data_IF_594338027737
#
_entry.id   IF_594338027737
#
_cell.length_a   1.000
_cell.length_b   1.000
_cell.length_c   1.000
_cell.angle_alpha   90.00
_cell.angle_beta   90.00
_cell.angle_gamma   90.00
#
_symmetry.space_group_name_H-M   'P 1'
#
loop_
_entity.id
_entity.type
_entity.pdbx_description
1 polymer ?
#
# COMPACT_ATOMS: atom_id res chain seq x y z
N UNK A 1 5.69 8.59 60.66
CA UNK A 1 5.18 8.70 61.57
C UNK A 1 4.38 7.78 62.08
N UNK A 2 4.54 6.73 63.18
CA UNK A 2 3.19 5.99 63.86
C UNK A 2 2.90 4.66 62.89
N UNK A 3 3.73 3.34 63.29
CA UNK A 3 2.91 2.14 64.43
C UNK A 3 2.27 1.47 62.71
N UNK A 4 2.43 0.41 62.62
CA UNK A 4 2.63 -0.84 63.49
C UNK A 4 1.36 -1.91 63.62
N UNK A 5 1.81 -3.37 63.15
CA UNK A 5 0.74 -4.25 62.74
C UNK A 5 0.02 -4.78 61.87
N UNK A 6 -0.30 -6.20 61.29
CA UNK A 6 0.28 -7.40 62.09
C UNK A 6 -0.17 -8.31 60.63
N UNK A 7 0.34 -9.32 60.68
CA UNK A 7 0.57 -10.91 60.00
C UNK A 7 -0.81 -11.69 59.09
N UNK A 8 -0.01 -12.63 58.34
CA UNK A 8 -0.55 -13.66 57.29
C UNK A 8 -0.57 -14.67 58.10
N UNK A 9 -1.02 -15.95 57.66
CA UNK A 9 -2.27 -16.83 56.38
C UNK A 9 -2.56 -17.35 57.03
N UNK A 10 -3.53 -17.86 55.74
CA UNK A 10 -4.53 -19.12 55.91
C UNK A 10 -5.34 -19.29 54.67
N UNK A 11 -5.38 -19.88 53.69
CA UNK A 11 -5.77 -21.58 52.61
C UNK A 11 -7.01 -22.12 53.52
N UNK A 12 -7.84 -22.40 52.50
CA UNK A 12 -8.82 -23.34 52.76
C UNK A 12 -8.91 -23.46 50.84
N UNK A 13 -9.36 -24.94 50.46
CA UNK A 13 -9.42 -25.57 49.36
C UNK A 13 -10.79 -27.06 49.69
N UNK A 14 -11.22 -27.47 48.75
CA UNK A 14 -12.57 -27.15 48.69
C UNK A 14 -13.19 -28.99 49.13
N UNK A 15 -14.67 -28.56 49.12
CA UNK A 15 -15.59 -29.76 49.31
C UNK A 15 -16.46 -30.07 48.19
N UNK A 16 -16.98 -31.15 47.87
CA UNK A 16 -17.07 -31.95 47.35
C UNK A 16 -18.54 -32.04 47.77
N UNK A 17 -19.71 -32.01 46.61
CA UNK A 17 -21.37 -32.81 47.43
C UNK A 17 -21.74 -33.52 45.78
N UNK A 18 -22.07 -35.17 45.92
CA UNK A 18 -23.28 -35.39 44.89
C UNK A 18 -23.54 -36.33 45.80
N UNK A 19 -24.52 -37.44 44.93
CA UNK A 19 -25.39 -37.61 43.97
C UNK A 19 -26.84 -37.96 43.98
N UNK A 20 -28.03 -37.89 43.59
CA UNK A 20 -29.19 -38.62 43.58
C UNK A 20 -30.48 -37.87 42.18
N UNK A 21 -30.53 -38.52 41.53
CA UNK A 21 -31.79 -39.42 40.79
C UNK A 21 -33.30 -38.49 40.43
N UNK A 22 -33.53 -39.20 39.54
CA UNK A 22 -34.83 -38.77 39.04
C UNK A 22 -35.40 -39.02 37.66
N UNK A 23 -35.35 -39.75 36.46
CA UNK A 23 -36.31 -39.99 35.36
C UNK A 23 -37.36 -39.35 35.28
N UNK A 24 -37.45 -38.71 33.87
CA UNK A 24 -38.66 -39.16 32.99
C UNK A 24 -39.36 -37.96 31.86
N UNK A 25 -39.46 -37.96 31.12
CA UNK A 25 -39.59 -38.56 29.55
C UNK A 25 -40.44 -38.33 28.75
N UNK A 26 -40.43 -37.72 27.35
CA UNK A 26 -40.77 -37.68 26.39
C UNK A 26 -41.27 -36.33 26.29
N UNK A 27 -41.87 -35.34 25.08
CA UNK A 27 -41.60 -35.73 23.87
C UNK A 27 -41.80 -34.49 22.90
N UNK A 28 -41.35 -34.45 21.56
CA UNK A 28 -41.55 -34.24 20.13
C UNK A 28 -41.23 -32.74 20.50
N UNK A 29 -40.20 -32.22 19.61
CA UNK A 29 -41.08 -31.39 17.66
C UNK A 29 -39.68 -31.81 17.34
N UNK A 30 -39.94 -31.99 15.13
CA UNK A 30 -38.99 -32.10 14.59
C UNK A 30 -39.47 -31.19 13.63
N UNK A 31 -38.11 -30.61 12.82
CA UNK A 31 -37.92 -29.74 11.92
C UNK A 31 -38.61 -29.90 10.48
N UNK A 32 -39.43 -29.39 9.45
CA UNK A 32 -40.49 -29.84 8.47
C UNK A 32 -39.52 -30.44 7.28
N UNK A 33 -40.07 -31.31 6.74
CA UNK A 33 -39.52 -31.66 5.41
C UNK A 33 -40.48 -31.42 4.43
N UNK A 34 -40.21 -30.71 3.38
CA UNK A 34 -40.77 -31.21 1.66
C UNK A 34 -40.29 -32.02 1.12
N UNK A 35 -41.49 -32.30 0.50
CA UNK A 35 -41.82 -33.43 -0.38
C UNK A 35 -40.57 -33.97 -1.76
N UNK A 36 -40.32 -35.26 -1.89
CA UNK A 36 -39.75 -35.81 -2.87
C UNK A 36 -41.11 -36.27 -4.04
N UNK A 37 -40.67 -36.01 -5.03
CA UNK A 37 -41.21 -36.50 -6.46
C UNK A 37 -40.55 -37.52 -6.93
N UNK A 38 -40.54 -38.01 -7.73
CA UNK A 38 -40.26 -39.66 -8.69
C UNK A 38 -38.33 -39.43 -8.82
N UNK A 39 -38.50 -40.81 -9.51
CA UNK A 39 -37.55 -42.06 -9.44
C UNK A 39 -37.67 -42.69 -10.37
N UNK A 40 -35.85 -43.50 -10.61
CA UNK A 40 -35.77 -44.05 -11.56
C UNK A 40 -36.07 -43.62 -13.18
N UNK A 41 -34.79 -43.63 -13.84
CA UNK A 41 -33.91 -45.29 -13.97
C UNK A 41 -32.51 -44.99 -14.98
N UNK A 42 -32.27 -46.32 -14.81
CA UNK A 42 -30.36 -46.45 -15.35
C UNK A 42 -29.97 -46.06 -16.69
N UNK A 43 -29.13 -45.66 -16.83
CA UNK A 43 -28.15 -46.16 -17.80
C UNK A 43 -27.79 -45.15 -19.06
N UNK A 44 -26.29 -45.36 -19.23
CA UNK A 44 -26.00 -44.69 -20.92
C UNK A 44 -24.81 -43.60 -20.71
N UNK A 45 -23.58 -44.04 -20.46
CA UNK A 45 -21.83 -44.12 -20.91
C UNK A 45 -21.73 -43.10 -22.40
N UNK A 46 -21.53 -41.63 -22.79
CA UNK A 46 -21.21 -41.02 -23.72
C UNK A 46 -20.17 -40.21 -23.66
N UNK A 47 -19.13 -39.85 -23.99
CA UNK A 47 -18.25 -39.46 -24.01
C UNK A 47 -18.25 -38.16 -24.73
N UNK A 48 -18.41 -37.05 -24.91
CA UNK A 48 -18.78 -36.21 -25.33
C UNK A 48 -17.26 -35.01 -25.71
N UNK A 49 -16.78 -34.60 -26.78
CA UNK A 49 -16.30 -34.19 -27.32
C UNK A 49 -16.52 -32.76 -27.34
N UNK A 50 -15.44 -31.68 -26.69
CA UNK A 50 -16.30 -30.24 -27.11
C UNK A 50 -15.20 -29.85 -27.98
N UNK A 51 -15.67 -29.58 -29.19
CA UNK A 51 -14.62 -29.05 -30.61
C UNK A 51 -14.79 -28.07 -30.10
N UNK A 52 -13.88 -26.77 -30.52
CA UNK A 52 -13.42 -25.42 -30.37
C UNK A 52 -13.68 -25.32 -31.74
N UNK A 53 -14.63 -24.15 -31.88
CA UNK A 53 -15.07 -23.43 -33.38
C UNK A 53 -14.82 -22.21 -32.48
N UNK A 54 -13.52 -21.34 -33.74
CA UNK A 54 -13.01 -20.51 -33.51
C UNK A 54 -13.05 -19.42 -34.42
N UNK A 55 -14.44 -18.71 -34.32
CA UNK A 55 -15.19 -17.39 -34.81
C UNK A 55 -13.75 -15.93 -35.23
N UNK A 56 -13.18 -16.31 -36.25
CA UNK A 56 -12.55 -15.20 -36.80
C UNK A 56 -13.61 -13.89 -37.44
N UNK A 57 -13.68 -12.65 -36.87
CA UNK A 57 -14.18 -11.84 -37.05
C UNK A 57 -13.50 -10.61 -37.54
N UNK A 58 -12.86 -10.34 -38.52
CA UNK A 58 -12.28 -9.50 -39.25
C UNK A 58 -13.12 -8.50 -39.66
N UNK A 59 -12.48 -7.30 -38.55
CA UNK A 59 -12.94 -5.95 -38.66
C UNK A 59 -12.50 -4.91 -39.13
N UNK A 60 -12.43 -4.49 -40.65
CA UNK A 60 -12.30 -3.51 -41.23
C UNK A 60 -12.42 -2.25 -40.65
N UNK A 61 -11.70 -1.57 -40.56
CA UNK A 61 -12.21 0.15 -40.03
C UNK A 61 -11.95 0.86 -41.35
N UNK A 62 -13.32 1.22 -41.98
CA UNK A 62 -13.34 2.30 -43.32
C UNK A 62 -13.97 3.55 -42.77
N UNK A 63 -13.01 4.77 -42.39
CA UNK A 63 -13.20 6.00 -42.67
C UNK A 63 -14.03 6.20 -43.57
N UNK A 64 -15.15 6.64 -43.59
CA UNK A 64 -16.16 7.42 -44.39
C UNK A 64 -16.29 8.79 -44.05
N UNK A 65 -15.72 9.65 -45.39
CA UNK A 65 -15.63 11.26 -45.38
C UNK A 65 -17.09 11.76 -45.75
N UNK A 66 -17.90 11.54 -44.41
CA UNK A 66 -20.07 12.45 -45.58
C UNK A 66 -19.16 13.75 -45.51
N UNK A 67 -19.53 14.11 -46.80
CA UNK A 67 -20.22 15.71 -47.10
C UNK A 67 -21.27 15.68 -47.36
N UNK A 68 -21.86 16.33 -46.94
CA UNK A 68 -23.31 17.33 -47.71
C UNK A 68 -23.14 18.80 -46.80
N UNK A 69 -23.62 19.75 -47.69
CA UNK A 69 -23.80 21.33 -47.13
C UNK A 69 -24.99 21.85 -46.79
N UNK A 70 -24.54 23.01 -46.52
CA UNK A 70 -25.14 23.94 -47.14
C UNK A 70 -24.65 25.44 -45.92
N UNK A 71 -23.97 26.43 -46.75
CA UNK A 71 -24.12 27.92 -46.55
C UNK A 71 -23.59 28.52 -45.17
N UNK A 72 -22.81 29.12 -45.28
CA UNK A 72 -22.62 30.61 -45.49
C UNK A 72 -20.75 31.31 -45.62
N UNK A 73 -20.81 32.32 -46.62
CA UNK A 73 -19.96 33.20 -47.58
C UNK A 73 -18.71 33.35 -46.95
N UNK A 74 -17.36 33.00 -47.26
CA UNK A 74 -16.69 34.14 -47.93
C UNK A 74 -15.60 33.35 -48.43
N UNK A 75 -15.41 33.64 -49.62
CA UNK A 75 -14.39 32.96 -50.54
C UNK A 75 -13.29 34.13 -51.05
N UNK A 76 -11.38 33.29 -50.77
CA UNK A 76 -10.48 34.14 -51.47
C UNK A 76 -9.83 32.76 -51.52
N UNK A 77 -9.32 32.38 -52.79
CA UNK A 77 -8.70 31.17 -53.02
C UNK A 77 -6.97 31.54 -53.32
N UNK A 78 -6.34 30.98 -52.77
CA UNK A 78 -4.86 30.96 -52.73
C UNK A 78 -4.40 30.32 -54.06
N UNK A 79 -4.40 31.17 -55.00
CA UNK A 79 -3.10 31.15 -56.20
C UNK A 79 -3.28 32.29 -57.04
N UNK A 80 -1.31 32.92 -57.05
CA UNK A 80 -1.38 33.58 -58.04
C UNK A 80 -1.15 34.73 -56.97
N UNK A 81 -0.31 35.27 -56.47
CA UNK A 81 0.99 36.74 -56.90
C UNK A 81 2.12 36.11 -56.46
N UNK A 82 3.16 35.89 -57.83
CA UNK A 82 4.11 36.16 -58.25
C UNK A 82 5.30 36.71 -57.34
N UNK A 83 6.88 36.15 -57.11
CA UNK A 83 7.92 36.28 -57.51
C UNK A 83 8.27 37.10 -56.95
N UNK A 84 9.31 37.62 -56.28
CA UNK A 84 10.91 38.16 -56.63
C UNK A 84 11.93 36.84 -56.20
N UNK A 85 12.70 36.97 -57.28
CA UNK A 85 14.34 36.07 -56.94
C UNK A 85 15.60 36.75 -55.92
N UNK A 86 16.07 36.21 -54.91
CA UNK A 86 17.55 36.55 -54.27
C UNK A 86 18.61 35.32 -54.21
N UNK A 87 19.46 35.36 -54.30
CA UNK A 87 20.01 34.13 -54.55
C UNK A 87 21.25 33.77 -53.63
N UNK A 88 21.23 32.91 -52.66
CA UNK A 88 22.28 31.99 -52.00
C UNK A 88 23.24 32.45 -51.15
N UNK A 89 23.51 32.44 -49.71
CA UNK A 89 24.58 31.59 -48.60
C UNK A 89 24.06 30.56 -48.21
N UNK A 90 24.57 29.38 -48.64
CA UNK A 90 24.53 27.70 -48.39
C UNK A 90 24.62 27.82 -46.43
N UNK A 91 23.37 26.96 -46.49
CA UNK A 91 22.88 26.71 -44.77
C UNK A 91 24.52 25.35 -44.19
N UNK A 92 24.71 25.74 -43.64
CA UNK A 92 25.43 25.31 -42.93
C UNK A 92 24.95 24.28 -42.00
N UNK A 93 25.26 23.22 -41.31
CA UNK A 93 24.10 22.69 -40.54
C UNK A 93 23.92 21.33 -41.42
N UNK A 94 25.23 20.53 -42.15
CA UNK A 94 24.77 18.81 -42.04
C UNK A 94 24.66 18.56 -40.18
N UNK A 95 24.29 17.58 -39.82
CA UNK A 95 24.35 16.13 -38.91
C UNK A 95 24.40 16.77 -37.43
N UNK A 96 23.31 17.27 -36.70
CA UNK A 96 23.37 17.22 -35.33
C UNK A 96 21.90 16.94 -34.70
N UNK A 97 21.33 15.56 -34.90
CA UNK A 97 20.32 15.38 -34.27
C UNK A 97 20.35 13.81 -34.70
N UNK A 98 20.52 12.99 -33.33
CA UNK A 98 20.24 11.45 -33.35
C UNK A 98 21.70 10.80 -33.06
N UNK A 99 21.99 10.92 -32.23
CA UNK A 99 22.93 9.66 -31.12
C UNK A 99 22.28 9.79 -29.71
N UNK A 100 21.47 11.45 -29.09
CA UNK A 100 21.64 11.05 -27.68
C UNK A 100 20.28 10.18 -27.06
N UNK A 101 19.24 10.48 -28.09
CA UNK A 101 18.13 10.12 -27.65
C UNK A 101 17.61 8.55 -27.37
N UNK A 102 18.63 7.51 -28.17
CA UNK A 102 18.51 6.40 -27.96
C UNK A 102 19.27 5.85 -26.46
N UNK A 103 20.18 6.45 -26.22
CA UNK A 103 21.85 6.28 -25.20
C UNK A 103 20.93 7.14 -24.11
N UNK A 104 20.43 7.64 -24.09
CA UNK A 104 19.31 8.49 -22.84
C UNK A 104 17.98 7.49 -22.27
N UNK A 105 17.50 7.13 -23.15
CA UNK A 105 16.09 5.92 -22.97
C UNK A 105 17.00 4.75 -22.46
N UNK A 106 18.22 4.32 -23.49
CA UNK A 106 18.67 3.10 -22.38
C UNK A 106 18.93 3.32 -21.61
N UNK A 107 19.65 4.33 -21.25
CA UNK A 107 19.78 4.71 -19.63
C UNK A 107 19.12 4.63 -18.39
N UNK A 108 17.86 5.01 -18.99
CA UNK A 108 16.52 5.28 -18.05
C UNK A 108 16.02 3.97 -17.93
N UNK A 109 15.85 3.63 -18.88
CA UNK A 109 15.87 1.93 -18.70
C UNK A 109 16.21 0.93 -18.10
N UNK A 110 17.38 0.90 -17.86
CA UNK A 110 18.64 0.56 -17.53
C UNK A 110 18.75 0.62 -15.77
N UNK A 111 18.56 2.05 -15.46
CA UNK A 111 18.26 2.45 -13.80
C UNK A 111 17.05 1.87 -13.36
N UNK A 112 15.73 2.48 -14.23
CA UNK A 112 14.30 1.53 -13.82
C UNK A 112 14.60 -0.47 -13.47
N UNK A 113 15.46 -0.72 -14.32
CA UNK A 113 15.56 -2.05 -14.04
C UNK A 113 16.18 -2.51 -12.72
N UNK A 114 17.76 -1.09 -12.64
CA UNK A 114 18.60 -1.32 -11.14
C UNK A 114 17.94 -1.16 -9.86
N UNK A 115 16.89 -0.37 -9.76
CA UNK A 115 16.16 0.28 -8.86
C UNK A 115 14.88 -1.02 -8.75
N UNK A 116 14.37 -1.13 -9.73
CA UNK A 116 13.71 -2.46 -9.03
C UNK A 116 13.62 -3.70 -9.25
N UNK A 117 14.83 -4.41 -9.66
CA UNK A 117 15.63 -5.53 -8.39
C UNK A 117 16.63 -5.17 -7.15
N UNK A 118 16.50 -3.71 -7.12
CA UNK A 118 16.60 -3.70 -5.77
C UNK A 118 15.72 -3.65 -4.25
N UNK A 119 14.68 -2.58 -5.33
CA UNK A 119 13.38 -2.42 -4.29
C UNK A 119 12.73 -3.75 -4.26
N UNK A 120 12.64 -4.99 -5.22
CA UNK A 120 12.36 -6.31 -5.03
C UNK A 120 13.35 -6.84 -3.63
N UNK A 121 14.52 -6.64 -3.16
CA UNK A 121 15.57 -6.93 -2.60
C UNK A 121 15.41 -6.91 -1.47
N UNK A 122 14.70 -5.83 -1.29
CA UNK A 122 14.59 -4.63 -0.17
C UNK A 122 13.08 -4.88 0.34
N UNK A 123 11.94 -4.97 -0.42
CA UNK A 123 10.47 -5.97 -0.07
C UNK A 123 10.61 -7.33 0.64
N UNK A 124 11.60 -8.27 0.00
CA UNK A 124 11.82 -9.50 0.63
C UNK A 124 12.76 -9.84 2.27
N UNK A 125 13.72 -8.64 2.14
CA UNK A 125 13.92 -8.65 3.29
C UNK A 125 12.84 -8.07 4.32
N UNK A 126 12.26 -7.22 3.91
CA UNK A 126 11.24 -6.30 5.14
C UNK A 126 10.04 -7.49 5.17
N UNK A 127 9.69 -8.10 4.12
CA UNK A 127 8.98 -9.03 4.52
C UNK A 127 9.39 -10.71 5.53
N UNK A 128 10.55 -11.05 5.62
CA UNK A 128 11.06 -11.68 6.53
C UNK A 128 11.13 -11.35 7.96
N UNK A 129 12.04 -10.20 8.25
CA UNK A 129 12.10 -9.25 9.62
C UNK A 129 10.52 -9.58 9.93
N UNK A 130 9.36 -8.82 9.26
CA UNK A 130 8.16 -8.74 9.47
C UNK A 130 7.31 -9.72 10.33
N UNK A 131 7.74 -10.72 9.03
CA UNK A 131 7.08 -12.18 9.69
C UNK A 131 7.64 -12.85 10.76
N UNK A 132 8.98 -12.89 10.87
CA UNK A 132 9.45 -13.18 12.50
C UNK A 132 8.83 -12.13 13.53
N UNK A 133 8.04 -11.05 12.91
CA UNK A 133 8.15 -10.27 13.93
C UNK A 133 6.49 -9.43 14.36
N UNK A 134 5.65 -10.31 14.46
CA UNK A 134 4.25 -9.92 13.71
C UNK A 134 3.72 -9.15 14.82
N UNK A 135 4.10 -8.93 16.14
CA UNK A 135 3.76 -7.77 16.95
C UNK A 135 3.92 -6.52 16.99
N UNK A 136 5.29 -6.21 15.71
CA UNK A 136 5.88 -5.13 15.73
C UNK A 136 4.95 -4.66 14.23
N UNK A 137 3.91 -5.06 13.53
CA UNK A 137 3.45 -4.41 12.34
C UNK A 137 2.77 -3.23 12.88
N UNK A 138 1.48 -3.10 14.08
CA UNK A 138 0.84 -2.05 14.14
C UNK A 138 2.32 -0.70 15.01
N UNK A 139 3.52 -1.08 15.13
CA UNK A 139 4.12 -0.14 15.50
C UNK A 139 4.73 0.56 14.21
N UNK A 140 5.29 -0.58 13.59
CA UNK A 140 5.76 -0.23 12.34
C UNK A 140 4.78 0.79 11.17
N UNK A 141 3.65 0.50 11.74
CA UNK A 141 2.75 1.35 10.81
C UNK A 141 2.32 2.93 11.37
N UNK A 142 2.58 3.13 12.78
CA UNK A 142 2.59 4.24 13.51
C UNK A 142 3.95 4.55 13.87
N UNK A 143 5.09 3.97 13.01
CA UNK A 143 6.21 4.66 13.36
C UNK A 143 6.05 5.55 11.38
N UNK A 144 5.74 5.08 10.70
CA UNK A 144 5.60 5.65 9.29
C UNK A 144 4.61 7.12 9.13
N UNK A 145 3.72 6.39 9.81
CA UNK A 145 2.30 7.65 10.20
C UNK A 145 2.77 8.95 10.50
N UNK A 146 4.02 8.34 11.90
CA UNK A 146 4.12 9.67 12.77
C UNK A 146 5.17 10.32 12.31
N UNK A 147 6.10 9.81 11.82
CA UNK A 147 7.32 10.64 10.50
C UNK A 147 6.83 11.56 9.15
N UNK A 148 5.95 10.52 8.32
CA UNK A 148 4.82 11.39 7.81
C UNK A 148 3.85 13.11 8.02
N UNK A 149 3.43 12.66 9.89
CA UNK A 149 2.77 13.32 10.03
C UNK A 149 3.05 15.10 10.58
N UNK A 150 4.50 15.03 10.55
CA UNK A 150 5.35 16.39 10.93
C UNK A 150 5.05 17.48 9.59
N UNK A 151 4.63 16.92 9.00
CA UNK A 151 4.37 17.44 7.32
C UNK A 151 3.96 19.20 8.22
N UNK A 152 4.23 19.96 7.69
CA UNK A 152 3.81 21.47 7.90
C UNK A 152 3.38 21.91 6.36
N UNK A 153 2.86 22.13 5.57
CA UNK A 153 2.23 22.75 4.22
C UNK A 153 2.47 24.55 4.41
N UNK A 154 2.53 24.89 5.61
CA UNK A 154 2.66 26.92 5.02
C UNK A 154 4.02 26.85 5.08
N UNK A 155 5.30 26.13 6.21
CA UNK A 155 6.68 26.24 6.11
C UNK A 155 7.29 24.99 5.03
N UNK A 156 6.25 23.90 4.58
CA UNK A 156 6.98 23.24 3.51
C UNK A 156 8.11 22.28 4.30
N UNK A 157 8.17 21.79 5.58
CA UNK A 157 9.01 21.79 6.47
C UNK A 157 8.57 20.25 6.96
N UNK A 158 9.03 19.12 7.62
CA UNK A 158 9.24 18.09 7.85
C UNK A 158 8.50 16.53 7.06
N UNK A 159 7.34 15.96 7.27
CA UNK A 159 7.04 15.02 6.59
C UNK A 159 7.83 13.89 6.32
N UNK A 160 8.15 12.82 5.72
CA UNK A 160 8.15 11.72 5.64
C UNK A 160 10.03 11.53 5.29
N UNK A 161 10.72 11.84 6.00
CA UNK A 161 12.31 12.40 6.03
C UNK A 161 12.98 11.20 6.89
N UNK A 162 12.15 10.54 7.49
CA UNK A 162 13.24 9.79 8.68
C UNK A 162 14.07 10.47 9.88
N UNK A 163 13.19 11.38 9.98
CA UNK A 163 13.88 12.37 11.25
C UNK A 163 13.41 11.59 12.75
N UNK A 164 12.43 10.96 12.77
CA UNK A 164 12.10 9.84 13.80
C UNK A 164 13.38 9.45 14.17
N UNK A 165 14.03 8.84 13.93
CA UNK A 165 15.33 8.19 13.83
C UNK A 165 16.07 8.23 15.00
N UNK A 166 15.79 9.64 15.08
CA UNK A 166 16.55 10.50 15.90
C UNK A 166 16.06 10.67 17.42
N UNK A 167 17.13 10.50 18.19
CA UNK A 167 16.23 9.99 20.02
C UNK A 167 15.61 11.35 20.12
N UNK A 168 16.10 12.15 20.16
CA UNK A 168 14.76 13.93 19.98
C UNK A 168 13.96 13.27 19.95
N UNK A 169 13.31 12.65 18.88
CA UNK A 169 12.13 12.48 18.34
C UNK A 169 11.35 11.13 18.88
N UNK A 170 11.98 9.91 18.81
CA UNK A 170 11.74 8.90 18.90
C UNK A 170 11.30 8.79 20.45
N UNK A 171 12.17 9.57 21.09
CA UNK A 171 11.84 9.35 22.75
C UNK A 171 10.70 10.49 23.26
N UNK A 172 9.72 11.12 22.24
CA UNK A 172 8.86 12.03 22.34
C UNK A 172 7.10 11.00 22.56
N UNK A 173 6.52 11.95 23.95
CA UNK A 173 5.09 11.34 24.05
C UNK A 173 4.33 10.26 23.29
N UNK A 174 4.42 11.12 22.01
CA UNK A 174 3.57 10.65 20.76
C UNK A 174 4.38 9.08 20.03
N UNK A 175 5.34 8.99 20.33
CA UNK A 175 6.23 8.18 19.50
C UNK A 175 7.09 6.84 20.88
N UNK A 176 5.80 6.64 21.80
CA UNK A 176 6.28 5.73 22.56
C UNK A 176 5.84 4.31 22.24
N UNK A 177 6.57 3.77 22.75
CA UNK A 177 6.85 2.08 22.20
C UNK A 177 6.68 1.53 20.49
N UNK A 178 7.50 2.54 20.08
CA UNK A 178 8.33 2.71 18.38
C UNK A 178 9.58 2.30 18.15
N UNK A 179 10.42 2.43 19.56
CA UNK A 179 11.53 1.77 19.18
C UNK A 179 12.58 0.37 19.09
N UNK A 180 11.08 -0.57 18.98
CA UNK A 180 11.38 -1.48 19.00
C UNK A 180 11.31 -1.75 17.72
N UNK A 181 10.25 -1.55 17.15
CA UNK A 181 10.03 -1.07 15.80
C UNK A 181 11.65 -0.69 14.52
N UNK A 182 11.98 0.45 14.93
CA UNK A 182 12.77 1.18 14.44
C UNK A 182 14.24 0.35 14.46
N UNK A 183 14.36 0.16 15.68
CA UNK A 183 15.70 -1.23 15.82
C UNK A 183 15.34 -2.19 15.13
N UNK A 184 14.18 -2.76 14.74
CA UNK A 184 13.97 -3.85 13.87
C UNK A 184 14.31 -3.17 12.46
N UNK A 185 13.79 -2.29 11.90
CA UNK A 185 14.28 -1.65 10.59
C UNK A 185 15.82 -1.21 10.55
N UNK A 186 16.14 -0.99 11.50
CA UNK A 186 17.61 -0.34 11.90
C UNK A 186 18.35 -1.93 11.36
N UNK A 187 18.28 -3.27 12.01
CA UNK A 187 18.80 -4.57 11.35
C UNK A 187 18.35 -4.71 10.10
N UNK A 188 17.38 -4.55 9.46
CA UNK A 188 16.96 -4.67 8.20
C UNK A 188 17.81 -3.06 6.96
N UNK A 189 18.12 -2.64 7.67
CA UNK A 189 18.83 -2.05 6.67
C UNK A 189 20.30 -2.06 6.64
N UNK A 190 20.80 -2.96 7.63
CA UNK A 190 22.58 -3.26 7.43
C UNK A 190 22.21 -4.10 6.74
N UNK A 191 21.32 -5.42 6.78
CA UNK A 191 21.49 -6.03 5.69
C UNK A 191 21.42 -5.71 3.96
N UNK A 192 20.33 -4.39 4.27
CA UNK A 192 20.30 -4.27 2.67
C UNK A 192 21.53 -3.29 2.08
N UNK A 193 21.77 -2.77 3.30
CA UNK A 193 23.09 -1.85 2.76
C UNK A 193 24.22 -2.71 2.14
N UNK A 194 24.04 -3.77 3.10
CA UNK A 194 25.49 -4.66 2.45
C UNK A 194 25.47 -5.71 1.32
N UNK A 195 23.92 -5.47 0.52
CA UNK A 195 23.88 -5.90 -0.94
C UNK A 195 23.74 -4.87 -1.81
N UNK A 196 23.47 -3.98 -1.07
CA UNK A 196 23.13 -2.69 -2.30
C UNK A 196 24.36 -2.22 -2.79
N UNK A 197 23.87 -2.10 -4.63
CA UNK A 197 24.94 -1.54 -5.08
C UNK A 197 24.84 -0.29 -5.41
N UNK A 198 24.18 0.80 -5.33
CA UNK A 198 23.60 1.76 -5.35
C UNK A 198 23.78 3.08 -4.88
N UNK A 199 24.77 2.38 -3.41
CA UNK A 199 24.45 3.49 -2.05
C UNK A 199 23.48 3.02 -1.22
N UNK A 200 23.82 3.71 0.57
CA UNK A 200 22.50 3.00 1.39
C UNK A 200 21.42 3.83 1.27
N UNK A 201 20.42 2.58 1.63
CA UNK A 201 19.20 3.01 1.42
C UNK A 201 19.01 4.03 2.52
N UNK A 202 18.14 5.41 2.33
CA UNK A 202 17.46 6.17 3.05
C UNK A 202 16.88 5.40 4.50
N UNK A 203 16.95 6.18 5.72
CA UNK A 203 15.92 5.68 6.35
C UNK A 203 14.66 5.84 6.35
N UNK A 204 14.35 7.29 5.10
CA UNK A 204 13.07 7.52 4.88
C UNK A 204 12.19 6.52 3.78
N UNK A 205 12.91 6.17 2.75
CA UNK A 205 12.57 5.26 2.50
C UNK A 205 12.46 3.63 2.65
N UNK A 206 13.21 3.43 3.81
CA UNK A 206 13.06 1.79 4.64
C UNK A 206 11.80 1.85 5.60
N UNK A 207 11.64 3.04 5.96
CA UNK A 207 10.47 3.39 7.22
C UNK A 207 9.04 2.67 5.75
N UNK A 208 8.96 3.60 4.78
CA UNK A 208 7.68 4.24 4.33
C UNK A 208 7.58 2.60 3.45
N UNK A 209 8.34 1.75 3.05
CA UNK A 209 8.76 0.35 2.30
C UNK A 209 8.13 -0.48 3.41
N UNK A 210 8.84 -0.48 4.83
CA UNK A 210 8.56 -1.18 6.54
C UNK A 210 7.25 -1.00 6.37
N UNK A 211 6.24 0.00 6.10
CA UNK A 211 5.19 0.16 6.31
C UNK A 211 4.39 -0.19 5.18
N UNK A 212 4.42 -0.05 3.80
CA UNK A 212 3.89 -0.92 2.93
C UNK A 212 4.07 -2.31 3.39
N UNK A 213 5.23 -2.81 3.46
CA UNK A 213 5.11 -4.77 4.11
C UNK A 213 4.25 -4.80 4.96
N UNK A 214 4.43 -3.84 5.72
CA UNK A 214 3.79 -4.51 7.02
C UNK A 214 2.03 -4.63 6.98
N UNK A 215 1.64 -3.02 5.64
CA UNK A 215 0.20 -3.56 5.67
C UNK A 215 -0.23 -4.31 4.86
N UNK A 216 0.86 -5.13 3.93
CA UNK A 216 0.31 -5.96 3.12
C UNK A 216 0.53 -7.46 3.66
N UNK A 217 0.76 -7.20 4.60
CA UNK A 217 0.81 -8.56 6.32
C UNK A 217 -0.44 -8.64 6.43
N UNK A 218 -1.06 -7.37 6.73
CA UNK A 218 -2.36 -6.74 7.47
C UNK A 218 -3.40 -7.55 6.40
N UNK A 219 -3.19 -7.40 4.97
CA UNK A 219 -4.03 -8.13 3.79
C UNK A 219 -3.95 -9.87 4.23
N UNK A 220 -2.74 -9.93 4.20
CA UNK A 220 -2.33 -11.32 3.79
C UNK A 220 -3.36 -12.29 4.98
N UNK A 221 -3.16 -11.67 6.41
CA UNK A 221 -3.64 -11.89 7.61
C UNK A 221 -5.24 -12.22 7.39
N UNK A 222 -5.87 -11.17 6.87
CA UNK A 222 -7.56 -11.18 6.53
C UNK A 222 -7.77 -11.84 5.62
N UNK A 223 -6.97 -12.18 4.82
CA UNK A 223 -6.82 -13.53 3.27
C UNK A 223 -6.92 -14.94 4.28
N UNK A 224 -6.44 -14.71 4.78
CA UNK A 224 -6.20 -16.32 5.87
C UNK A 224 -7.13 -16.75 6.53
N UNK A 225 -7.59 -15.01 7.40
CA UNK A 225 -8.35 -15.05 8.14
C UNK A 225 -9.87 -15.69 7.67
N UNK A 226 -10.29 -15.12 6.20
CA UNK A 226 -11.78 -16.01 5.62
C UNK A 226 -11.30 -16.86 5.44
N UNK A 227 -10.24 -17.42 5.32
CA UNK A 227 -10.19 -18.85 4.67
C UNK A 227 -10.08 -19.64 6.17
N UNK A 228 -10.37 -19.51 6.71
CA UNK A 228 -10.36 -19.93 8.34
C UNK A 228 -9.49 -21.07 8.57
N UNK A 229 -8.23 -19.70 8.83
CA UNK A 229 -6.78 -20.00 9.14
C UNK A 229 -5.90 -20.96 8.06
N UNK A 230 -6.83 -21.38 6.62
CA UNK A 230 -5.83 -21.79 5.95
C UNK A 230 -4.40 -21.22 5.33
N UNK A 231 -3.37 -21.28 5.88
CA UNK A 231 -2.44 -20.45 4.98
C UNK A 231 -2.42 -20.39 3.17
N UNK A 232 -2.25 -21.80 2.87
CA UNK A 232 -2.10 -21.69 1.32
C UNK A 232 -3.29 -21.24 0.90
N UNK A 233 -4.59 -20.87 1.09
CA UNK A 233 -5.28 -20.95 0.26
C UNK A 233 -5.65 -19.03 0.82
N UNK A 234 -5.07 -19.00 2.06
CA UNK A 234 -5.52 -17.25 2.17
C UNK A 234 -4.34 -16.45 1.42
N UNK A 235 -2.98 -17.28 0.97
CA UNK A 235 -1.94 -16.82 0.08
C UNK A 235 -2.52 -16.86 -1.68
N UNK A 236 -2.93 -17.58 -1.25
CA UNK A 236 -3.79 -17.66 -2.99
C UNK A 236 -4.42 -16.84 -3.41
N UNK A 237 -5.53 -16.79 -2.21
CA UNK A 237 -6.36 -15.18 -2.13
C UNK A 237 -6.30 -14.04 -2.15
N UNK A 238 -4.89 -13.89 -1.33
CA UNK A 238 -4.06 -12.50 -1.59
C UNK A 238 -3.05 -12.20 -2.80
N UNK A 239 -2.96 -13.28 -3.33
CA UNK A 239 -2.12 -13.34 -4.66
C UNK A 239 -3.13 -12.80 -5.68
N UNK A 240 -4.52 -13.15 -5.80
CA UNK A 240 -5.74 -12.78 -6.70
C UNK A 240 -6.29 -11.11 -6.46
N UNK A 241 -6.44 -11.18 -5.12
CA UNK A 241 -7.25 -10.02 -4.90
C UNK A 241 -6.68 -9.08 -3.90
N UNK A 242 -5.16 -9.17 -3.59
CA UNK A 242 -4.85 -8.17 -2.38
C UNK A 242 -4.29 -6.58 -2.61
N UNK A 243 -4.81 -6.01 -4.12
CA UNK A 243 -4.56 -5.04 -4.70
C UNK A 243 -3.79 -4.89 -5.15
N UNK A 244 -2.74 -5.60 -5.27
CA UNK A 244 -1.26 -5.70 -6.32
C UNK A 244 -0.93 -4.48 -6.91
N UNK A 245 -1.22 -4.45 -7.67
CA UNK A 245 -1.57 -3.29 -9.20
C UNK A 245 -1.79 -2.04 -8.41
N UNK A 246 -2.33 -1.54 -7.01
CA UNK A 246 -2.30 -0.53 -7.14
C UNK A 246 -0.98 0.27 -5.93
N UNK A 247 -0.08 -0.75 -6.01
CA UNK A 247 1.27 -0.17 -5.22
C UNK A 247 2.10 0.51 -6.26
N UNK A 248 1.93 1.02 -7.73
CA UNK A 248 2.44 0.80 -8.94
C UNK A 248 2.88 2.14 -8.78
N UNK A 249 2.08 3.37 -8.15
CA UNK A 249 2.62 4.32 -7.58
C UNK A 249 3.30 4.88 -6.44
N UNK A 250 2.75 4.20 -5.72
CA UNK A 250 4.07 4.06 -4.16
C UNK A 250 5.33 3.72 -4.40
N UNK A 251 5.76 2.50 -5.29
CA UNK A 251 6.60 1.78 -5.68
C UNK A 251 7.84 2.84 -6.41
N UNK A 252 7.08 3.75 -7.66
CA UNK A 252 7.67 4.32 -8.03
C UNK A 252 8.56 5.53 -7.45
N UNK A 253 7.73 6.02 -5.94
CA UNK A 253 7.86 7.16 -5.29
C UNK A 253 9.04 6.56 -4.60
N UNK A 254 10.46 6.31 -5.09
CA UNK A 254 11.52 5.80 -4.44
C UNK A 254 12.55 6.58 -4.55
N UNK A 255 13.31 6.76 -3.42
CA UNK A 255 14.49 8.18 -3.28
C UNK A 255 14.34 8.94 -3.01
N UNK A 256 13.32 9.02 -1.47
CA UNK A 256 13.40 10.00 -0.48
C UNK A 256 14.83 10.19 0.23
N UNK A 257 14.59 11.68 0.59
CA UNK A 257 16.06 12.26 1.26
C UNK A 257 15.84 12.19 2.76
N UNK A 258 16.81 11.72 3.30
CA UNK A 258 16.86 12.11 5.14
C UNK A 258 17.12 13.21 5.37
N UNK A 259 16.04 13.75 6.34
CA UNK A 259 16.22 14.58 7.32
C UNK A 259 17.94 14.25 8.25
N UNK A 260 18.47 15.38 8.28
CA UNK A 260 19.75 15.47 9.31
C UNK A 260 19.40 16.01 10.87
N UNK A 261 18.38 16.90 10.95
CA UNK A 261 18.04 16.74 12.14
C UNK A 261 16.67 16.23 12.25
N UNK A 262 15.79 16.26 13.92
CA UNK A 262 14.44 15.77 13.92
C UNK A 262 13.68 16.90 13.53
N UNK A 263 12.41 16.47 13.37
CA UNK A 263 11.59 17.48 12.62
C UNK A 263 10.29 18.01 14.09
N UNK A 264 10.24 19.33 14.14
CA UNK A 264 10.20 20.13 15.22
C UNK A 264 8.70 19.29 16.33
N UNK A 265 8.72 19.71 17.36
CA UNK A 265 8.07 19.16 18.38
C UNK A 265 6.34 19.94 18.16
N UNK A 266 5.47 19.19 18.92
CA UNK A 266 4.28 19.45 18.82
C UNK A 266 3.33 19.26 17.57
N UNK A 267 3.78 18.93 16.75
CA UNK A 267 2.96 18.17 15.65
C UNK A 267 2.36 17.26 15.83
N UNK A 268 2.44 16.32 16.62
CA UNK A 268 1.75 15.03 16.48
C UNK A 268 1.41 14.97 17.58
N UNK A 269 -0.28 14.33 17.40
CA UNK A 269 -0.68 13.94 18.19
C UNK A 269 -0.72 12.79 18.88
N UNK A 270 -0.87 12.51 20.06
CA UNK A 270 -0.68 11.15 21.10
C UNK A 270 -2.19 10.57 20.53
N UNK A 271 -2.16 9.65 20.03
CA UNK A 271 -3.68 8.78 18.72
C UNK A 271 -4.17 8.32 19.91
N UNK A 272 -3.53 7.67 21.03
CA UNK A 272 -4.25 6.76 22.24
C UNK A 272 -5.14 7.96 23.18
N UNK A 273 -4.86 9.02 22.98
CA UNK A 273 -5.37 10.18 24.16
C UNK A 273 -6.43 11.32 22.93
N UNK A 274 -6.05 11.49 21.80
CA UNK A 274 -6.17 12.81 21.18
C UNK A 274 -7.89 11.93 20.57
N UNK A 275 -9.00 13.42 20.57
CA UNK A 275 -10.16 12.98 20.57
C UNK A 275 -10.35 12.77 18.81
N UNK A 276 -11.56 12.49 18.55
CA UNK A 276 -11.68 12.68 17.07
C UNK A 276 -11.19 13.69 16.02
N UNK A 277 -11.77 15.07 16.97
CA UNK A 277 -11.89 16.21 16.14
C UNK A 277 -10.58 16.53 16.28
N UNK A 278 -9.51 16.72 17.27
CA UNK A 278 -7.87 16.77 17.24
C UNK A 278 -7.47 16.02 15.67
N UNK A 279 -7.92 14.75 15.54
CA UNK A 279 -7.45 13.83 14.52
C UNK A 279 -7.61 14.37 13.56
N UNK A 280 -9.11 14.73 13.21
CA UNK A 280 -9.83 15.61 11.59
C UNK A 280 -9.11 16.51 11.71
N UNK A 281 -8.46 17.35 12.73
CA UNK A 281 -7.96 19.02 12.26
C UNK A 281 -6.48 18.67 11.87
N UNK A 282 -5.70 17.71 12.01
CA UNK A 282 -4.75 17.06 12.05
C UNK A 282 -4.57 16.68 10.63
N UNK A 283 -5.33 15.89 10.13
CA UNK A 283 -5.42 14.92 8.79
C UNK A 283 -5.91 16.45 7.91
N UNK A 284 -7.19 17.41 8.16
CA UNK A 284 -7.33 19.07 7.76
C UNK A 284 -5.92 19.22 7.56
N UNK A 285 -4.92 19.96 8.10
CA UNK A 285 -3.69 20.44 8.32
C UNK A 285 -2.82 19.67 7.15
N UNK A 286 -2.89 18.48 6.69
CA UNK A 286 -2.20 18.04 5.47
C UNK A 286 -2.57 18.21 4.45
N UNK A 287 -3.63 18.15 4.30
CA UNK A 287 -4.68 18.60 2.83
C UNK A 287 -5.51 16.55 2.82
N UNK A 288 -5.71 16.36 4.01
CA UNK A 288 -6.51 15.39 4.17
C UNK A 288 -7.80 15.20 4.65
N UNK A 289 -8.77 14.33 4.38
CA UNK A 289 -10.35 14.57 5.21
C UNK A 289 -11.09 13.45 6.05
N UNK A 290 -11.79 13.49 6.46
CA UNK A 290 -12.71 12.33 7.44
C UNK A 290 -12.32 10.89 6.81
N UNK A 291 -12.37 11.24 5.45
CA UNK A 291 -12.23 9.63 4.38
C UNK A 291 -11.24 9.22 4.95
N UNK A 292 -9.85 9.61 4.84
CA UNK A 292 -8.40 9.53 5.25
C UNK A 292 -8.36 9.24 6.60
N UNK A 293 -8.77 9.75 7.26
CA UNK A 293 -8.82 9.04 8.08
C UNK A 293 -9.46 7.99 8.82
N UNK A 294 -10.65 7.97 8.44
CA UNK A 294 -11.32 6.48 8.71
C UNK A 294 -10.60 5.20 7.87
N UNK A 295 -10.02 5.48 6.62
CA UNK A 295 -9.36 4.42 5.97
C UNK A 295 -7.97 3.79 6.80
N UNK A 296 -7.07 5.35 7.38
CA UNK A 296 -5.78 4.43 7.84
C UNK A 296 -6.11 4.25 9.70
N UNK A 297 -7.39 3.86 9.40
CA UNK A 297 -8.05 3.75 11.30
C UNK A 297 -6.28 2.49 11.69
N UNK A 298 -6.08 1.37 11.12
CA UNK A 298 -4.98 0.68 11.24
C UNK A 298 -3.51 1.25 11.84
N UNK A 299 -3.06 2.46 11.30
CA UNK A 299 -2.22 3.64 11.67
C UNK A 299 -2.05 3.98 13.21
N UNK A 300 -3.40 4.37 13.46
CA UNK A 300 -3.43 5.09 14.61
C UNK A 300 -3.46 4.21 15.83
N UNK A 301 -3.26 3.59 16.16
CA UNK A 301 -3.11 2.43 17.00
C UNK A 301 -3.15 0.65 16.57
N UNK A 302 -2.63 -0.30 18.21
CA UNK A 302 -2.44 -1.70 17.58
C UNK A 302 -4.15 -2.26 17.95
N UNK A 303 -5.27 -1.60 17.85
CA UNK A 303 -6.67 -2.14 17.74
C UNK A 303 -7.48 -1.60 16.64
N UNK A 304 -7.43 -1.82 15.67
CA UNK A 304 -7.89 -1.15 14.31
C UNK A 304 -9.66 -1.14 15.07
N UNK A 305 -9.97 -2.20 15.68
CA UNK A 305 -11.57 -2.16 15.40
C UNK A 305 -11.90 -0.91 16.85
N UNK A 306 -10.89 -1.04 18.28
CA UNK A 306 -11.01 -0.09 19.11
C UNK A 306 -10.94 1.40 18.63
N UNK A 307 -10.08 1.59 17.67
CA UNK A 307 -9.47 3.14 16.85
C UNK A 307 -11.04 3.57 16.06
N UNK A 308 -11.70 2.05 15.29
CA UNK A 308 -13.13 2.66 14.63
C UNK A 308 -14.23 2.89 15.42
N UNK A 309 -14.56 2.19 16.97
CA UNK A 309 -15.19 2.64 17.67
C UNK A 309 -15.63 3.95 18.14
N UNK A 310 -14.10 4.67 18.08
CA UNK A 310 -14.03 5.64 18.84
C UNK A 310 -14.13 7.18 17.65
N UNK A 311 -13.49 6.41 16.16
CA UNK A 311 -14.09 7.33 15.08
C UNK A 311 -15.20 7.48 14.69
N UNK A 312 -16.00 6.18 14.66
CA UNK A 312 -17.63 6.18 14.53
C UNK A 312 -18.55 7.27 15.52
N UNK A 313 -18.15 7.62 16.60
CA UNK A 313 -18.68 8.90 17.22
C UNK A 313 -18.81 9.90 16.90
N UNK A 314 -17.74 10.60 15.47
CA UNK A 314 -18.39 11.95 14.95
C UNK A 314 -18.92 11.33 13.56
N UNK A 315 -19.66 12.55 13.52
CA UNK A 315 -21.12 12.13 12.29
C UNK A 315 -20.26 12.38 10.88
N UNK A 316 -19.24 13.00 10.88
CA UNK A 316 -18.57 13.13 9.58
C UNK A 316 -17.55 11.89 8.94
N UNK A 317 -17.00 11.43 10.39
CA UNK A 317 -16.29 9.91 9.87
C UNK A 317 -16.71 8.99 9.75
N UNK A 318 -18.07 8.72 10.64
CA UNK A 318 -19.10 7.57 10.52
C UNK A 318 -19.44 6.97 9.18
N UNK A 319 -19.64 7.55 8.31
CA UNK A 319 -20.40 6.99 7.01
C UNK A 319 -19.12 6.14 6.78
N UNK A 320 -17.89 6.74 6.79
CA UNK A 320 -16.55 6.14 5.79
C UNK A 320 -15.95 4.93 6.93
N UNK A 321 -15.99 5.03 8.00
CA UNK A 321 -15.55 3.92 8.77
C UNK A 321 -16.85 2.42 8.58
N UNK A 322 -17.82 3.08 8.60
CA UNK A 322 -19.11 2.10 8.32
C UNK A 322 -18.81 1.48 6.35
N UNK A 323 -18.49 2.51 5.56
CA UNK A 323 -17.64 2.06 4.56
C UNK A 323 -16.80 0.90 4.30
N UNK A 324 -15.83 1.59 5.53
CA UNK A 324 -14.38 0.16 4.99
C UNK A 324 -14.78 -1.13 6.10
N UNK A 325 -15.47 -1.06 7.20
CA UNK A 325 -15.84 -2.49 7.57
C UNK A 325 -16.68 -2.75 6.50
N UNK A 326 -17.82 -2.44 5.76
CA UNK A 326 -18.70 -3.48 5.08
C UNK A 326 -17.87 -3.82 3.98
N UNK A 327 -16.72 -2.98 3.81
CA UNK A 327 -15.36 -3.55 2.53
C UNK A 327 -14.69 -4.68 2.82
N UNK A 328 -14.28 -4.57 4.18
CA UNK A 328 -13.59 -5.68 5.10
C UNK A 328 -14.83 -6.86 5.56
N UNK A 329 -15.66 -7.22 5.25
CA UNK A 329 -16.61 -8.07 5.45
C UNK A 329 -16.61 -8.83 4.01
N UNK A 330 -16.39 -7.89 3.18
CA UNK A 330 -16.16 -8.82 1.72
C UNK A 330 -14.93 -9.89 1.68
N UNK A 331 -15.26 -10.63 0.65
CA UNK A 331 -14.10 -11.37 0.51
C UNK A 331 -12.68 -10.83 -0.11
N UNK A 332 -13.33 -9.89 -1.24
CA UNK A 332 -12.16 -9.04 -1.67
C UNK A 332 -11.20 -7.73 -1.07
N UNK A 333 -12.50 -7.25 -0.43
CA UNK A 333 -12.20 -5.50 0.35
C UNK A 333 -11.54 -4.92 -0.54
N UNK A 334 -12.02 -5.10 -1.39
CA UNK A 334 -11.21 -4.15 -2.31
C UNK A 334 -11.06 -2.34 -2.04
N UNK A 335 -12.52 -2.02 -1.63
CA UNK A 335 -12.48 -0.25 -1.50
C UNK A 335 -11.30 0.13 -0.18
N UNK A 336 -11.61 -0.96 0.70
CA UNK A 336 -10.66 -0.93 1.61
C UNK A 336 -9.21 -0.86 1.30
N UNK A 337 -8.60 -1.62 0.51
CA UNK A 337 -7.32 -1.88 0.72
C UNK A 337 -6.84 -0.84 -0.59
N UNK A 338 -7.62 -0.47 -1.82
CA UNK A 338 -7.11 0.50 -2.71
C UNK A 338 -7.17 1.83 -2.23
N UNK A 339 -8.50 2.15 -1.48
CA UNK A 339 -8.07 3.80 -0.94
C UNK A 339 -7.47 3.87 0.65
N UNK A 340 -6.98 2.73 1.02
CA UNK A 340 -5.87 2.57 2.43
C UNK A 340 -4.62 2.92 1.23
N UNK A 341 -4.10 2.34 0.02
CA UNK A 341 -2.86 2.18 -0.81
C UNK A 341 -3.16 3.90 -1.57
N UNK A 342 -4.02 3.92 -1.79
CA UNK A 342 -4.32 5.72 -2.27
C UNK A 342 -3.72 6.64 -1.42
N UNK A 343 -4.08 6.39 0.11
CA UNK A 343 -3.74 7.73 1.16
C UNK A 343 -2.74 7.64 1.43
N UNK A 344 -2.52 6.08 1.81
CA UNK A 344 -0.68 5.91 2.24
C UNK A 344 0.60 6.41 1.48
N UNK A 345 -0.09 6.16 -0.35
CA UNK A 345 0.68 6.63 -1.60
C UNK A 345 1.07 8.18 -1.19
N UNK A 346 -0.09 9.11 -0.96
CA UNK A 346 0.12 10.40 -0.57
C UNK A 346 0.55 10.97 -0.09
N UNK A 347 0.47 9.87 1.66
CA UNK A 347 1.27 10.78 2.53
C UNK A 347 2.79 10.39 3.00
N UNK A 348 3.02 9.20 1.94
CA UNK A 348 3.99 8.63 1.76
C UNK A 348 5.28 9.64 1.19
N UNK A 349 5.16 10.86 0.11
CA UNK A 349 5.86 11.55 -0.22
C UNK A 349 5.46 12.91 0.32
N UNK A 350 4.58 13.37 1.06
CA UNK A 350 4.77 14.72 1.89
C UNK A 350 6.03 15.50 1.69
N UNK A 351 5.68 16.74 1.17
CA UNK A 351 7.56 17.69 1.33
C UNK A 351 8.96 17.11 0.61
N UNK A 352 8.43 15.89 0.13
CA UNK A 352 9.82 14.85 -0.41
C UNK A 352 9.64 15.61 -1.84
N UNK A 353 10.91 15.32 -2.21
CA UNK A 353 11.50 15.63 -3.97
C UNK A 353 12.34 14.40 -4.14
N UNK A 354 11.39 13.69 -4.47
CA UNK A 354 12.06 12.22 -4.90
C UNK A 354 12.95 12.19 -6.15
N UNK A 355 14.29 11.59 -5.76
CA UNK A 355 15.41 11.39 -6.83
C UNK A 355 15.24 10.15 -7.50
N UNK A 356 14.58 10.06 -8.49
CA UNK A 356 14.53 8.89 -9.49
C UNK A 356 15.61 8.28 -9.98
N UNK A 357 16.77 9.02 -9.58
CA UNK A 357 18.23 8.65 -10.00
C UNK A 357 18.81 7.77 -9.16
N UNK A 358 18.25 7.78 -7.60
CA UNK A 358 18.63 7.59 -6.44
C UNK A 358 18.68 5.57 -6.45
N UNK A 359 19.68 5.38 -5.85
CA UNK A 359 19.89 3.30 -5.66
C UNK A 359 20.65 3.26 -7.38
N UNK A 360 21.02 3.76 -8.56
CA UNK A 360 21.58 3.31 -9.44
C UNK A 360 23.10 3.26 -9.28
N UNK A 361 23.81 2.88 -9.93
CA UNK A 361 24.88 2.59 -10.57
C UNK A 361 25.74 2.18 -11.54
N UNK A 362 26.81 2.65 -12.19
CA UNK A 362 27.36 2.84 -13.27
C UNK A 362 27.41 0.97 -13.88
N UNK A 363 27.25 1.11 -15.22
CA UNK A 363 26.69 -0.08 -15.80
C UNK A 363 28.05 -0.67 -16.78
N UNK A 364 28.34 -1.77 -16.04
CA UNK A 364 29.36 -2.28 -16.75
C UNK A 364 29.25 -2.76 -18.27
N UNK A 365 30.42 -1.59 -19.02
CA UNK A 365 29.74 -1.98 -20.14
C UNK A 365 30.62 -3.56 -20.92
N UNK A 366 30.05 -4.46 -21.44
CA UNK A 366 30.11 -6.18 -22.08
C UNK A 366 31.10 -5.66 -23.16
N UNK A 367 33.00 -6.15 -22.84
CA UNK A 367 33.16 -5.90 -23.61
C UNK A 367 32.93 -7.25 -24.76
N UNK A 368 32.47 -6.96 -25.53
CA UNK A 368 31.96 -7.81 -26.98
C UNK A 368 33.23 -8.50 -27.12
N UNK A 369 34.39 -8.27 -27.24
CA UNK A 369 35.88 -8.93 -27.39
C UNK A 369 36.31 -10.24 -26.72
N UNK A 370 35.35 -10.07 -25.69
CA UNK A 370 35.76 -11.16 -24.56
C UNK A 370 34.68 -12.54 -24.77
N UNK A 371 33.82 -12.10 -25.46
CA UNK A 371 32.63 -12.99 -25.76
C UNK A 371 33.45 -13.88 -26.28
N UNK A 372 34.25 -15.45 -26.53
CA UNK A 372 34.05 -16.71 -27.32
C UNK A 372 32.89 -17.17 -27.95
N UNK A 373 32.59 -16.13 -28.97
CA UNK A 373 31.51 -16.79 -30.17
C UNK A 373 31.68 -18.31 -30.52
#
# INVERSE_FOLDING_TARGET
MVLSLQAAPAFIQPTKVGPSLGRTSLSHLKPPQLSKAFGLDQAGSTKIAVRSVALVVAGNIFCRKTTDSVQDEDRFSRRDVLKCFGTIIGMEMIASSGSFTEKSFAADLIQRRQRSEFLSSIKGTLYTALKDNPDLVPSILTLALNDAMTYDKATKSGGPNGSIRFSAEINRPENRGLSAALRLLEEAKKEIDSYSKGGPLSYSDLIQFAAQSATKNTFLASAILKCGGNEEKGNLLYSAYGSNGQWGLFDRQFGRSDSEDPDPDGRILQWERASVQEMKEKFSAIGFGPRQLAVMSAFLGPDQSATESLLASDPEVLPWVQKYQRSRETVSQTDYEVDLITTFTKMSYLGQQINYEAYTYPVRKVDLSKLKL
#
